data_IF_734031918822
#
_entry.id   IF_734031918822
#
_cell.length_a   1.000
_cell.length_b   1.000
_cell.length_c   1.000
_cell.angle_alpha   90.00
_cell.angle_beta   90.00
_cell.angle_gamma   90.00
#
_symmetry.space_group_name_H-M   'P 1'
#
loop_
_entity.id
_entity.type
_entity.pdbx_description
1 polymer ?
#
# COMPACT_ATOMS: atom_id res chain seq x y z
N UNK A 1 -9.40 -8.19 2.53
CA UNK A 1 -8.36 -9.35 2.68
C UNK A 1 -7.22 -8.46 3.78
N UNK A 2 -7.10 -8.96 4.95
CA UNK A 2 -6.59 -8.26 6.20
C UNK A 2 -5.42 -9.32 6.00
N UNK A 3 -4.22 -8.70 5.53
CA UNK A 3 -2.95 -9.92 6.38
C UNK A 3 -2.96 -10.29 7.36
N UNK A 4 -2.96 -10.93 8.60
CA UNK A 4 -3.05 -11.75 9.30
C UNK A 4 -1.24 -11.46 9.45
N UNK A 5 -1.00 -10.50 10.90
CA UNK A 5 0.26 -10.73 11.24
C UNK A 5 0.24 -11.27 11.93
N UNK A 6 0.86 -12.77 11.52
CA UNK A 6 0.60 -14.10 12.48
C UNK A 6 2.19 -13.32 13.08
N UNK A 7 1.72 -13.04 14.69
CA UNK A 7 2.69 -12.86 15.48
C UNK A 7 3.21 -14.49 15.64
N UNK A 8 4.72 -14.49 15.24
CA UNK A 8 5.89 -15.79 15.52
C UNK A 8 6.18 -15.15 16.54
N UNK A 9 5.33 -15.31 18.31
CA UNK A 9 6.40 -15.42 18.99
C UNK A 9 7.57 -16.32 19.18
N UNK A 10 8.64 -16.06 18.85
CA UNK A 10 9.77 -16.50 18.79
C UNK A 10 9.85 -17.55 20.43
N UNK A 11 9.23 -18.39 19.83
CA UNK A 11 9.68 -19.44 21.41
C UNK A 11 11.11 -19.83 21.70
N UNK A 12 11.40 -18.61 22.92
CA UNK A 12 13.05 -19.04 23.45
C UNK A 12 12.52 -20.23 24.51
N UNK A 13 13.27 -21.24 23.99
CA UNK A 13 13.72 -22.38 24.44
C UNK A 13 14.54 -22.38 25.89
N UNK A 14 13.49 -22.32 27.38
CA UNK A 14 14.28 -22.08 28.85
C UNK A 14 15.21 -22.98 29.10
N UNK A 15 16.42 -22.10 29.85
CA UNK A 15 17.30 -22.31 30.33
C UNK A 15 18.88 -22.93 29.05
N UNK A 16 19.13 -21.50 28.37
CA UNK A 16 20.54 -21.53 27.88
C UNK A 16 20.91 -20.11 28.04
N UNK A 17 21.77 -19.60 28.81
CA UNK A 17 22.17 -18.47 29.69
C UNK A 17 22.43 -17.64 28.19
N UNK A 18 21.78 -16.40 27.94
CA UNK A 18 22.49 -15.36 26.26
C UNK A 18 23.67 -15.63 26.18
N UNK A 19 24.58 -15.87 25.74
CA UNK A 19 25.89 -15.44 24.63
C UNK A 19 25.85 -14.46 24.41
N UNK A 20 26.24 -13.44 25.05
CA UNK A 20 26.35 -12.01 24.66
C UNK A 20 26.32 -11.97 23.53
N UNK A 21 25.41 -11.42 22.79
CA UNK A 21 25.63 -10.27 21.95
C UNK A 21 23.89 -10.22 20.72
N UNK A 22 22.68 -10.19 21.67
CA UNK A 22 21.82 -9.94 21.18
C UNK A 22 21.83 -7.92 21.26
N UNK A 23 22.07 -7.38 19.84
CA UNK A 23 22.62 -5.76 20.26
C UNK A 23 21.35 -4.99 20.19
N UNK A 24 21.71 -4.26 21.67
CA UNK A 24 20.25 -3.19 21.96
C UNK A 24 19.25 -2.62 21.25
N UNK A 25 19.68 -2.78 19.97
CA UNK A 25 18.92 -2.48 18.99
C UNK A 25 18.11 -3.52 18.30
N UNK A 26 18.40 -4.62 18.68
CA UNK A 26 17.51 -6.04 18.33
C UNK A 26 16.53 -6.46 19.21
N UNK A 27 16.79 -6.10 20.97
CA UNK A 27 16.05 -5.80 22.06
C UNK A 27 14.83 -5.01 21.79
N UNK A 28 15.08 -3.44 21.10
CA UNK A 28 14.37 -2.51 20.97
C UNK A 28 13.42 -2.85 19.92
N UNK A 29 14.00 -3.73 18.76
CA UNK A 29 12.74 -3.97 17.98
C UNK A 29 11.88 -4.95 18.12
N UNK A 30 12.43 -5.96 19.25
CA UNK A 30 11.30 -6.46 20.01
C UNK A 30 10.33 -6.14 20.74
N UNK A 31 11.00 -4.84 21.45
CA UNK A 31 9.85 -4.35 22.67
C UNK A 31 9.14 -3.22 21.64
N UNK A 32 9.39 -2.86 20.46
CA UNK A 32 8.75 -1.89 20.02
C UNK A 32 7.59 -2.83 19.20
N UNK A 33 7.18 -4.41 19.66
CA UNK A 33 6.32 -4.75 19.04
C UNK A 33 5.52 -5.48 20.10
N UNK A 34 5.75 -5.02 21.55
CA UNK A 34 4.57 -5.68 22.75
C UNK A 34 3.87 -4.43 22.64
N UNK A 35 2.92 -4.71 23.28
CA UNK A 35 1.69 -3.80 23.53
C UNK A 35 2.17 -2.52 24.63
N UNK A 36 2.26 -1.74 24.48
CA UNK A 36 2.28 -0.16 24.91
C UNK A 36 1.87 0.12 26.58
N UNK A 37 0.44 -0.43 26.56
CA UNK A 37 -0.10 -0.69 27.69
C UNK A 37 0.60 -1.27 28.81
N UNK A 38 0.56 -0.41 30.16
CA UNK A 38 1.15 -0.96 31.06
C UNK A 38 0.28 -2.04 31.85
N UNK A 39 -1.27 -1.87 31.71
CA UNK A 39 -1.76 -3.27 32.54
C UNK A 39 -1.85 -4.36 31.85
N UNK A 40 -1.02 -4.57 30.59
CA UNK A 40 -0.90 -5.51 29.41
C UNK A 40 0.23 -6.46 29.72
N UNK A 41 1.34 -5.38 29.91
CA UNK A 41 2.60 -5.89 29.98
C UNK A 41 2.70 -6.18 31.83
N UNK A 42 1.60 -6.08 32.59
CA UNK A 42 1.88 -6.61 34.12
C UNK A 42 1.99 -7.90 33.87
N UNK A 43 0.46 -8.28 33.46
CA UNK A 43 0.22 -9.64 33.40
C UNK A 43 1.41 -10.83 32.77
N UNK A 44 2.59 -9.72 31.88
CA UNK A 44 3.14 -10.70 31.09
C UNK A 44 4.69 -11.24 32.11
N UNK A 45 4.71 -10.11 32.95
CA UNK A 45 5.83 -10.00 33.81
C UNK A 45 5.92 -10.80 35.38
N UNK A 46 4.72 -11.43 35.69
CA UNK A 46 4.22 -12.29 36.48
C UNK A 46 5.14 -13.49 36.54
N UNK A 47 6.24 -13.60 36.91
CA UNK A 47 6.70 -14.76 37.26
C UNK A 47 7.35 -15.36 38.58
N UNK A 48 7.20 -16.31 38.96
CA UNK A 48 7.55 -17.03 40.64
C UNK A 48 8.44 -17.13 40.68
N UNK A 49 9.57 -16.45 40.29
CA UNK A 49 11.20 -16.80 40.88
C UNK A 49 11.65 -15.72 39.92
N UNK A 50 11.90 -14.87 40.34
CA UNK A 50 12.66 -13.51 39.81
C UNK A 50 14.22 -12.60 40.38
N UNK A 51 14.97 -12.53 40.00
CA UNK A 51 15.91 -12.52 40.81
C UNK A 51 16.02 -11.16 41.55
N UNK A 52 15.26 -10.41 41.37
CA UNK A 52 14.76 -8.78 41.71
C UNK A 52 13.84 -9.17 43.20
N UNK A 53 13.06 -9.97 42.69
CA UNK A 53 11.87 -10.34 43.53
C UNK A 53 12.81 -11.04 45.19
N UNK A 54 13.96 -11.45 44.83
CA UNK A 54 14.50 -12.52 46.15
C UNK A 54 15.74 -11.83 46.72
N UNK A 55 15.94 -10.80 45.75
CA UNK A 55 17.38 -9.56 45.87
C UNK A 55 17.05 -8.42 45.85
N UNK A 56 16.29 -7.82 46.64
CA UNK A 56 15.56 -6.40 46.55
C UNK A 56 16.46 -5.53 46.77
N UNK A 57 17.45 -5.59 48.00
CA UNK A 57 18.26 -4.70 48.30
C UNK A 57 19.58 -4.59 47.11
N UNK A 58 19.86 -5.39 46.44
CA UNK A 58 20.89 -5.54 45.16
C UNK A 58 20.35 -4.42 43.79
N UNK A 59 19.02 -5.11 43.77
CA UNK A 59 18.56 -4.42 42.71
C UNK A 59 17.78 -2.98 42.57
N UNK A 60 17.40 -2.24 43.92
CA UNK A 60 16.95 -1.20 44.17
C UNK A 60 17.54 -0.54 44.79
N UNK A 61 18.81 -0.88 45.63
CA UNK A 61 19.89 -0.14 45.99
C UNK A 61 20.40 0.98 45.31
N UNK A 62 21.07 2.01 45.62
CA UNK A 62 21.88 2.87 45.38
C UNK A 62 23.37 2.91 45.15
N UNK A 63 23.79 1.99 45.20
CA UNK A 63 25.33 1.74 45.01
C UNK A 63 25.66 1.21 43.38
N UNK A 64 26.43 2.08 42.68
CA UNK A 64 27.20 1.52 41.64
C UNK A 64 27.51 0.34 41.36
N UNK A 65 28.32 -0.70 42.65
CA UNK A 65 28.40 -1.79 42.86
C UNK A 65 27.54 -2.99 42.68
N UNK A 66 26.29 -2.31 43.30
CA UNK A 66 24.91 -3.36 43.36
C UNK A 66 24.31 -2.75 41.97
N UNK A 67 24.90 -1.79 41.34
CA UNK A 67 23.45 -1.73 40.36
C UNK A 67 24.20 -2.67 38.99
N UNK A 68 25.32 -2.53 38.79
CA UNK A 68 26.04 -3.85 38.07
C UNK A 68 25.63 -5.10 38.35
N UNK A 69 26.03 -5.63 39.60
CA UNK A 69 25.60 -7.08 39.97
C UNK A 69 23.98 -7.08 39.60
N UNK A 70 23.23 -6.83 39.72
CA UNK A 70 21.98 -6.90 39.42
C UNK A 70 21.45 -6.62 37.80
N UNK A 71 22.31 -5.70 37.35
CA UNK A 71 21.82 -5.77 36.45
C UNK A 71 22.94 -7.42 35.32
N UNK A 72 23.76 -7.75 35.51
CA UNK A 72 24.24 -9.44 35.73
C UNK A 72 23.47 -10.18 35.93
N UNK A 73 23.16 -9.82 37.16
CA UNK A 73 21.69 -11.34 37.79
C UNK A 73 20.37 -11.26 36.76
N UNK A 74 20.14 -9.88 36.26
CA UNK A 74 19.08 -9.32 35.69
C UNK A 74 18.56 -10.17 33.98
N UNK A 75 20.04 -10.55 33.74
CA UNK A 75 20.33 -10.34 32.29
C UNK A 75 19.63 -12.30 31.87
N UNK A 76 20.07 -13.48 31.99
CA UNK A 76 19.13 -14.86 32.08
C UNK A 76 17.65 -14.53 32.47
N UNK A 77 17.00 -13.21 33.20
CA UNK A 77 15.72 -13.39 33.72
C UNK A 77 14.84 -13.97 32.61
N UNK A 78 13.78 -14.53 32.45
CA UNK A 78 12.44 -14.76 31.38
C UNK A 78 12.01 -13.63 30.99
N UNK A 79 11.84 -13.17 31.57
CA UNK A 79 10.90 -11.68 31.30
C UNK A 79 11.42 -10.79 31.20
N UNK A 80 13.12 -10.32 31.08
CA UNK A 80 14.03 -9.03 30.63
C UNK A 80 13.35 -8.42 29.99
N UNK A 81 13.18 -8.90 28.71
CA UNK A 81 12.55 -7.70 27.57
C UNK A 81 11.23 -7.03 27.77
N UNK A 82 9.94 -8.27 28.59
CA UNK A 82 8.49 -7.36 28.67
C UNK A 82 9.08 -6.82 29.61
N UNK A 83 9.79 -6.87 30.92
CA UNK A 83 10.40 -6.31 32.34
C UNK A 83 10.89 -4.64 31.48
N UNK A 84 11.33 -4.85 30.41
CA UNK A 84 12.29 -3.65 30.00
C UNK A 84 11.10 -3.00 29.29
N UNK A 85 10.16 -3.39 28.44
CA UNK A 85 8.70 -2.37 28.18
C UNK A 85 7.88 -2.22 29.04
N UNK A 86 7.61 -2.82 30.24
CA UNK A 86 6.88 -2.13 31.21
C UNK A 86 7.58 -0.86 31.82
N UNK A 87 8.94 -0.96 32.00
CA UNK A 87 9.67 0.01 32.38
C UNK A 87 9.87 1.16 31.81
N UNK A 88 9.67 0.90 30.61
CA UNK A 88 9.33 2.16 29.16
C UNK A 88 7.97 2.65 29.27
N UNK A 89 7.06 1.42 29.72
CA UNK A 89 5.80 2.31 29.06
C UNK A 89 5.34 2.81 30.63
N UNK A 90 6.04 2.88 31.82
CA UNK A 90 5.50 3.84 33.19
C UNK A 90 5.54 5.47 32.32
N UNK A 91 5.03 5.97 33.00
CA UNK A 91 5.26 7.70 32.77
C UNK A 91 6.35 8.13 33.76
N UNK A 92 6.83 7.58 34.47
CA UNK A 92 8.10 7.69 35.39
C UNK A 92 8.69 6.29 35.31
N UNK A 93 9.76 6.22 34.87
CA UNK A 93 10.88 4.65 35.24
C UNK A 93 10.89 4.53 36.27
N UNK A 94 10.71 3.71 36.95
CA UNK A 94 10.91 3.17 38.07
C UNK A 94 12.20 3.48 38.43
N UNK A 95 12.84 3.76 39.55
CA UNK A 95 14.32 3.57 40.37
C UNK A 95 14.86 2.18 40.42
N UNK A 96 16.04 1.77 40.52
CA UNK A 96 16.70 0.58 40.01
C UNK A 96 17.16 -0.10 38.79
N UNK A 97 17.21 -1.11 38.97
CA UNK A 97 17.71 -2.48 37.55
C UNK A 97 15.98 -2.71 36.80
N UNK A 98 15.96 -2.22 35.78
CA UNK A 98 14.50 -3.14 35.53
C UNK A 98 15.29 -3.46 33.52
N UNK A 99 14.86 -4.52 33.08
CA UNK A 99 15.16 -4.99 32.25
C UNK A 99 16.73 -5.44 31.74
N UNK A 100 17.75 -4.90 32.57
CA UNK A 100 18.87 -5.23 32.65
C UNK A 100 19.96 -3.63 32.94
N UNK A 101 18.71 -2.87 32.80
CA UNK A 101 19.33 -1.36 32.59
C UNK A 101 19.23 -0.53 33.96
N UNK A 102 19.73 0.84 34.24
CA UNK A 102 19.60 1.72 35.16
C UNK A 102 18.01 2.60 34.90
N UNK A 103 17.45 3.11 35.50
CA UNK A 103 17.08 4.48 35.00
C UNK A 103 17.45 5.70 34.13
N UNK A 104 18.35 5.81 34.08
CA UNK A 104 19.14 6.79 33.49
C UNK A 104 19.42 6.48 31.80
N UNK A 105 20.15 4.99 32.12
CA UNK A 105 19.94 4.20 30.35
C UNK A 105 18.21 3.70 30.17
N UNK A 106 17.14 3.77 31.01
CA UNK A 106 16.29 3.31 30.45
C UNK A 106 14.93 5.02 29.55
N UNK A 107 15.95 6.22 30.38
CA UNK A 107 15.74 7.24 29.84
C UNK A 107 16.55 7.57 28.20
N UNK A 108 17.86 7.23 28.28
CA UNK A 108 18.54 7.05 27.01
C UNK A 108 17.25 6.14 26.00
N UNK A 109 16.95 5.21 26.06
CA UNK A 109 16.56 4.29 25.12
C UNK A 109 15.34 4.39 25.23
N UNK A 110 14.52 5.22 25.64
CA UNK A 110 12.82 6.00 25.26
C UNK A 110 13.16 7.00 24.74
N UNK A 111 13.64 7.84 24.72
CA UNK A 111 14.30 9.13 23.58
C UNK A 111 14.53 8.42 21.84
N UNK A 112 15.67 7.82 22.55
CA UNK A 112 15.73 6.97 20.44
C UNK A 112 14.63 6.14 20.24
N UNK A 113 14.09 5.35 20.93
CA UNK A 113 12.89 4.71 21.14
C UNK A 113 11.60 5.37 20.50
N UNK A 114 11.21 6.42 20.80
CA UNK A 114 10.38 7.87 20.40
C UNK A 114 10.58 7.96 19.29
N UNK A 115 11.58 8.78 19.05
CA UNK A 115 12.46 9.22 17.76
C UNK A 115 12.25 8.37 16.71
N UNK A 116 12.76 7.26 16.73
CA UNK A 116 12.57 5.74 16.03
C UNK A 116 10.64 5.80 15.32
N UNK A 117 10.35 5.68 16.31
CA UNK A 117 8.95 5.39 16.11
C UNK A 117 8.33 6.51 15.30
N UNK A 118 8.55 7.57 15.71
CA UNK A 118 8.09 9.03 14.93
C UNK A 118 8.87 8.93 13.89
N UNK A 119 9.56 8.78 13.55
CA UNK A 119 10.45 8.71 12.03
C UNK A 119 10.06 7.46 11.15
N UNK A 120 9.39 6.52 11.95
CA UNK A 120 9.17 5.32 10.83
C UNK A 120 7.32 5.42 10.54
N UNK A 121 6.85 6.29 11.93
CA UNK A 121 5.32 6.73 11.58
C UNK A 121 5.48 8.04 9.94
N UNK A 122 6.51 9.02 10.04
CA UNK A 122 6.74 9.71 8.60
C UNK A 122 6.63 9.42 7.63
N UNK A 123 7.54 8.37 7.64
CA UNK A 123 7.68 7.80 6.38
C UNK A 123 6.56 7.06 5.70
N UNK A 124 5.81 6.38 6.95
CA UNK A 124 4.39 5.35 6.18
C UNK A 124 3.34 6.89 5.87
N UNK A 125 3.68 7.55 6.33
CA UNK A 125 2.53 8.78 6.24
C UNK A 125 2.61 9.37 4.53
N UNK A 126 4.11 9.66 4.44
CA UNK A 126 4.78 9.67 3.21
C UNK A 126 4.83 9.14 1.87
N UNK A 127 5.05 7.55 2.46
CA UNK A 127 4.54 6.43 1.45
C UNK A 127 2.71 6.27 1.28
N UNK A 128 2.14 6.67 1.69
CA UNK A 128 0.81 6.43 2.16
C UNK A 128 0.03 7.71 0.82
N UNK A 129 0.73 8.84 1.77
CA UNK A 129 0.38 10.13 0.33
C UNK A 129 0.54 9.48 -1.19
N UNK A 130 2.30 9.02 -0.95
CA UNK A 130 2.76 9.25 -2.72
C UNK A 130 1.82 8.31 -3.53
N UNK A 131 1.76 6.90 -2.96
CA UNK A 131 0.44 6.00 -3.20
C UNK A 131 -0.93 6.15 -3.41
N UNK A 132 -1.58 7.01 -2.73
CA UNK A 132 -2.54 7.93 -2.67
C UNK A 132 -2.80 8.79 -4.55
N UNK A 133 -2.10 9.74 -4.65
CA UNK A 133 -1.80 10.61 -5.80
C UNK A 133 -1.41 9.28 -6.84
N UNK A 134 -0.39 8.01 -6.88
CA UNK A 134 -0.59 7.55 -7.89
C UNK A 134 -1.92 7.01 -8.41
N UNK A 135 -2.65 6.62 -7.15
CA UNK A 135 -3.79 5.77 -7.58
C UNK A 135 -5.09 6.60 -7.69
N UNK A 136 -5.29 7.94 -7.60
CA UNK A 136 -6.26 9.54 -7.91
C UNK A 136 -5.19 9.55 -9.16
N UNK A 137 -4.20 9.67 -9.82
CA UNK A 137 -3.89 10.01 -10.93
C UNK A 137 -4.11 8.86 -11.69
N UNK A 138 -4.05 7.54 -11.90
CA UNK A 138 -4.68 6.38 -12.66
C UNK A 138 -6.44 6.39 -12.60
N UNK A 139 -7.14 6.90 -11.50
CA UNK A 139 -8.48 6.95 -11.39
C UNK A 139 -8.88 8.23 -12.48
N UNK A 140 -8.61 9.27 -12.12
CA UNK A 140 -9.09 10.50 -13.26
C UNK A 140 -8.78 9.85 -14.90
N UNK A 141 -7.47 9.65 -15.06
CA UNK A 141 -7.07 8.62 -16.34
C UNK A 141 -7.96 8.06 -16.86
N UNK A 142 -8.70 6.86 -15.69
CA UNK A 142 -9.65 5.62 -16.25
C UNK A 142 -10.68 6.42 -16.38
N UNK A 143 -11.27 7.75 -15.15
CA UNK A 143 -12.63 8.05 -15.68
C UNK A 143 -12.36 8.99 -17.29
N UNK A 144 -11.46 9.46 -17.89
CA UNK A 144 -11.40 10.35 -18.76
C UNK A 144 -11.98 9.43 -19.78
N UNK A 145 -11.05 8.14 -19.85
CA UNK A 145 -11.11 7.17 -21.02
C UNK A 145 -12.46 6.89 -20.79
N UNK A 146 -13.22 6.56 -19.73
CA UNK A 146 -14.73 6.11 -19.52
C UNK A 146 -15.42 7.48 -19.54
N UNK A 147 -15.10 8.25 -20.29
CA UNK A 147 -15.96 9.71 -20.56
C UNK A 147 -16.24 9.20 -21.75
N UNK A 148 -17.14 9.20 -22.17
CA UNK A 148 -18.02 9.64 -23.48
C UNK A 148 -18.16 10.96 -24.37
N UNK A 149 -17.90 11.70 -23.19
CA UNK A 149 -17.76 13.03 -23.41
C UNK A 149 -16.81 14.13 -25.19
N UNK A 150 -15.86 13.23 -24.65
CA UNK A 150 -14.88 14.00 -25.81
C UNK A 150 -15.17 13.00 -27.18
N UNK A 151 -15.14 12.03 -26.87
CA UNK A 151 -15.54 11.73 -28.19
C UNK A 151 -17.21 12.00 -28.79
N UNK A 152 -18.01 11.75 -27.66
CA UNK A 152 -19.27 12.92 -28.47
C UNK A 152 -18.98 13.85 -28.94
N UNK A 153 -18.29 14.72 -28.55
CA UNK A 153 -17.85 16.04 -29.12
C UNK A 153 -17.21 16.12 -30.27
N UNK A 154 -16.32 15.41 -30.17
CA UNK A 154 -15.29 15.08 -31.57
C UNK A 154 -16.38 14.63 -33.09
N UNK A 155 -17.29 13.71 -32.27
CA UNK A 155 -17.92 13.20 -33.72
C UNK A 155 -19.31 13.95 -34.07
N UNK A 156 -20.01 14.90 -33.13
CA UNK A 156 -20.64 15.80 -33.60
C UNK A 156 -19.89 17.09 -34.19
N UNK A 157 -18.97 17.44 -33.96
CA UNK A 157 -18.39 18.45 -34.83
C UNK A 157 -17.35 18.06 -36.46
N UNK A 158 -17.58 16.42 -36.20
CA UNK A 158 -16.84 16.12 -37.67
C UNK A 158 -18.09 15.65 -38.38
N UNK A 159 -19.13 15.11 -37.98
CA UNK A 159 -20.15 15.10 -38.38
C UNK A 159 -20.77 16.08 -39.90
N UNK A 160 -20.39 15.82 -40.76
CA UNK A 160 -21.17 16.79 -41.87
C UNK A 160 -22.28 16.15 -42.57
N UNK A 161 -22.36 14.99 -42.91
CA UNK A 161 -23.14 14.37 -43.21
C UNK A 161 -24.36 13.37 -42.34
N UNK A 162 -25.56 13.76 -42.39
CA UNK A 162 -26.06 12.77 -40.98
C UNK A 162 -26.81 11.18 -41.80
N UNK A 163 -25.80 10.89 -42.25
CA UNK A 163 -26.39 8.95 -42.84
C UNK A 163 -25.95 8.35 -41.86
N UNK A 164 -26.03 6.96 -42.16
CA UNK A 164 -25.48 6.37 -41.52
C UNK A 164 -23.77 5.42 -41.75
N UNK A 165 -23.66 6.22 -43.06
CA UNK A 165 -21.92 6.10 -43.70
C UNK A 165 -21.46 7.31 -43.25
N UNK A 166 -22.03 8.23 -43.44
CA UNK A 166 -21.52 9.98 -43.08
C UNK A 166 -20.88 9.81 -41.76
N UNK A 167 -22.05 9.20 -40.54
CA UNK A 167 -21.24 8.94 -39.22
C UNK A 167 -20.15 8.28 -39.26
N UNK A 168 -20.38 6.88 -39.94
CA UNK A 168 -19.00 5.85 -40.11
C UNK A 168 -18.04 6.18 -40.66
N UNK A 169 -18.10 7.43 -41.34
CA UNK A 169 -16.66 8.04 -42.49
C UNK A 169 -16.25 8.91 -41.97
N UNK A 170 -16.81 9.79 -40.69
CA UNK A 170 -16.46 10.30 -39.74
C UNK A 170 -15.25 10.18 -38.65
N UNK A 171 -16.18 9.03 -38.09
CA UNK A 171 -15.50 8.62 -37.21
C UNK A 171 -14.22 7.87 -37.45
N UNK A 172 -13.67 6.88 -38.69
CA UNK A 172 -12.95 6.55 -39.30
C UNK A 172 -11.54 7.43 -39.52
N UNK A 173 -12.44 8.72 -39.76
CA UNK A 173 -11.26 10.60 -40.37
C UNK A 173 -10.74 10.56 -38.75
N UNK A 174 -11.39 10.79 -37.73
CA UNK A 174 -11.27 10.82 -36.60
C UNK A 174 -10.16 9.79 -35.80
N UNK A 175 -10.45 8.87 -36.24
CA UNK A 175 -9.54 7.39 -35.91
C UNK A 175 -8.07 7.79 -36.50
N UNK A 176 -8.47 7.97 -38.00
CA UNK A 176 -6.96 7.81 -39.21
C UNK A 176 -6.34 9.15 -38.35
N UNK A 177 -6.60 10.49 -38.43
CA UNK A 177 -6.11 11.54 -38.13
C UNK A 177 -5.73 11.28 -36.30
N UNK A 178 -5.82 10.47 -35.62
CA UNK A 178 -5.35 10.11 -34.17
C UNK A 178 -5.82 11.12 -33.13
N UNK A 179 -7.08 11.42 -33.57
CA UNK A 179 -8.03 12.83 -32.58
C UNK A 179 -8.71 11.61 -31.57
N UNK A 180 -9.36 10.26 -32.31
CA UNK A 180 -10.20 9.28 -31.54
C UNK A 180 -9.06 8.34 -31.06
N UNK A 181 -8.86 8.25 -30.13
CA UNK A 181 -7.28 7.32 -28.99
C UNK A 181 -7.85 6.05 -29.05
N UNK A 182 -7.28 5.06 -29.28
CA UNK A 182 -7.35 3.58 -28.84
C UNK A 182 -7.60 3.17 -27.52
N UNK A 183 -9.08 2.88 -27.07
CA UNK A 183 -9.64 2.28 -25.82
C UNK A 183 -10.24 3.39 -25.70
N UNK A 184 -10.24 4.77 -25.83
CA UNK A 184 -11.60 5.57 -25.87
C UNK A 184 -12.75 5.24 -25.58
N UNK A 185 -13.70 5.47 -24.68
CA UNK A 185 -15.08 5.02 -25.04
C UNK A 185 -16.08 5.81 -26.01
N UNK A 186 -16.51 4.70 -26.78
CA UNK A 186 -17.39 5.43 -27.64
C UNK A 186 -18.71 6.14 -27.17
N UNK A 187 -19.85 7.23 -27.21
CA UNK A 187 -21.12 7.25 -26.87
C UNK A 187 -21.93 6.25 -26.95
N UNK A 188 -22.76 6.00 -26.03
CA UNK A 188 -24.18 5.25 -26.19
C UNK A 188 -24.65 5.75 -27.71
N UNK A 189 -25.89 4.56 -28.01
CA UNK A 189 -25.98 4.98 -29.39
C UNK A 189 -27.45 6.06 -28.96
N UNK A 190 -28.18 5.79 -27.99
CA UNK A 190 -28.82 7.13 -27.38
C UNK A 190 -28.15 8.24 -27.19
N UNK A 191 -27.09 8.80 -26.67
CA UNK A 191 -26.25 10.01 -26.47
C UNK A 191 -26.06 10.16 -27.57
N UNK A 192 -25.35 9.82 -28.52
CA UNK A 192 -24.95 10.00 -29.85
C UNK A 192 -25.91 10.57 -30.80
N UNK A 193 -27.16 9.50 -30.66
CA UNK A 193 -28.67 9.94 -31.41
C UNK A 193 -28.82 10.80 -30.98
N UNK A 194 -29.26 11.76 -29.31
CA UNK A 194 -29.70 13.01 -29.19
C UNK A 194 -28.69 13.86 -29.96
N UNK A 195 -27.69 14.30 -29.80
CA UNK A 195 -26.50 15.09 -30.32
C UNK A 195 -26.39 15.47 -31.26
N UNK A 196 -26.74 14.14 -32.14
CA UNK A 196 -26.84 14.55 -33.80
C UNK A 196 -28.32 14.73 -34.01
N UNK A 197 -29.44 14.69 -33.19
CA UNK A 197 -30.79 15.02 -33.69
C UNK A 197 -31.52 13.72 -34.16
N UNK A 198 -30.86 12.37 -34.54
CA UNK A 198 -31.22 11.49 -35.17
C UNK A 198 -31.59 10.43 -34.51
N UNK A 199 -32.45 8.86 -35.47
CA UNK A 199 -33.00 8.08 -35.01
C UNK A 199 -31.93 7.09 -34.60
N UNK A 200 -32.15 6.50 -33.30
CA UNK A 200 -30.79 5.60 -32.46
C UNK A 200 -30.74 4.51 -33.57
N UNK A 201 -31.66 4.16 -34.45
CA UNK A 201 -31.54 2.98 -35.66
C UNK A 201 -30.46 3.40 -36.63
N UNK A 202 -30.33 4.66 -36.97
CA UNK A 202 -28.62 5.28 -37.70
C UNK A 202 -27.73 5.33 -37.01
N UNK A 203 -27.70 5.38 -35.88
CA UNK A 203 -26.28 5.33 -35.25
C UNK A 203 -26.37 3.52 -34.75
N UNK A 204 -27.04 2.96 -34.67
CA UNK A 204 -26.43 1.43 -34.59
C UNK A 204 -26.16 0.88 -35.92
N UNK A 205 -26.91 1.18 -36.75
CA UNK A 205 -26.51 0.90 -37.81
C UNK A 205 -24.84 1.39 -38.68
N UNK A 206 -23.94 2.87 -38.28
CA UNK A 206 -23.12 3.45 -38.17
C UNK A 206 -22.47 2.71 -37.32
N UNK A 207 -22.50 2.31 -36.35
CA UNK A 207 -21.57 1.09 -35.33
C UNK A 207 -21.04 -0.06 -35.86
N UNK A 208 -22.25 -0.92 -35.99
CA UNK A 208 -22.52 -2.02 -36.99
C UNK A 208 -21.10 -2.21 -38.21
N UNK A 209 -21.23 -0.87 -38.85
CA UNK A 209 -19.78 -1.06 -39.87
C UNK A 209 -18.63 -0.47 -39.59
N UNK A 210 -18.65 -0.14 -38.56
CA UNK A 210 -17.53 0.09 -38.15
C UNK A 210 -17.11 -0.91 -37.09
N UNK A 211 -17.64 -1.93 -36.71
CA UNK A 211 -17.31 -3.26 -36.15
C UNK A 211 -16.85 -3.95 -37.35
N UNK A 212 -17.24 -4.16 -37.70
CA UNK A 212 -17.07 -5.13 -39.05
C UNK A 212 -16.07 -4.42 -39.76
N UNK A 213 -15.37 -3.11 -39.88
CA UNK A 213 -14.62 -2.39 -40.14
C UNK A 213 -12.95 -3.00 -39.00
N UNK A 214 -13.30 -3.44 -38.26
CA UNK A 214 -12.84 -3.54 -37.19
C UNK A 214 -12.16 -1.93 -36.28
N UNK A 215 -13.41 -1.13 -36.60
CA UNK A 215 -12.46 0.16 -36.28
C UNK A 215 -13.11 0.26 -35.10
N UNK A 216 -14.27 -0.12 -34.28
CA UNK A 216 -15.31 -0.33 -32.98
C UNK A 216 -14.52 -1.65 -32.67
N UNK A 217 -14.74 -1.76 -31.06
CA UNK A 217 -15.07 -2.95 -30.62
C UNK A 217 -16.40 -2.87 -29.60
N UNK A 218 -17.40 -3.68 -30.17
CA UNK A 218 -18.55 -3.85 -29.93
C UNK A 218 -18.67 -5.19 -29.15
N UNK A 219 -19.30 -5.59 -27.56
CA UNK A 219 -18.85 -6.49 -27.16
C UNK A 219 -20.23 -6.25 -25.92
N UNK A 220 -21.16 -7.55 -26.31
CA UNK A 220 -22.26 -7.42 -25.26
C UNK A 220 -22.10 -7.25 -23.67
N UNK A 221 -22.66 -6.62 -23.26
CA UNK A 221 -22.25 -5.91 -22.05
C UNK A 221 -20.91 -5.16 -21.52
N UNK A 222 -20.35 -4.78 -22.64
CA UNK A 222 -19.27 -3.68 -22.30
C UNK A 222 -20.00 -2.26 -22.77
N UNK A 223 -19.30 -1.05 -22.76
CA UNK A 223 -19.40 -0.10 -23.25
C UNK A 223 -18.22 -0.29 -24.37
N UNK A 224 -18.82 0.34 -25.85
CA UNK A 224 -18.07 0.00 -26.83
C UNK A 224 -17.03 0.82 -27.19
N UNK A 225 -15.76 1.01 -27.81
CA UNK A 225 -14.61 1.05 -27.51
C UNK A 225 -13.64 1.34 -28.88
N UNK A 226 -12.85 2.46 -29.05
CA UNK A 226 -12.19 2.83 -30.25
C UNK A 226 -10.70 1.24 -30.41
N UNK A 227 -11.03 0.68 -31.33
CA UNK A 227 -9.94 -0.23 -31.16
C UNK A 227 -8.06 0.21 -31.34
N UNK A 228 -7.38 -0.37 -30.98
CA UNK A 228 -5.97 -0.12 -31.54
C UNK A 228 -5.71 -0.73 -32.97
N UNK A 229 -6.51 -0.38 -33.63
CA UNK A 229 -6.06 -0.76 -35.42
C UNK A 229 -4.51 -0.64 -35.61
N UNK A 230 -4.03 -2.41 -35.27
CA UNK A 230 -3.06 -2.82 -36.26
C UNK A 230 -3.18 -2.11 -37.33
N UNK A 231 -2.39 -1.01 -37.79
CA UNK A 231 -2.18 -1.00 -39.49
C UNK A 231 -1.87 -2.28 -40.01
N UNK A 232 -2.89 -2.80 -40.93
CA UNK A 232 -2.16 -3.91 -41.78
C UNK A 232 -1.12 -3.29 -42.88
N UNK A 233 0.29 -3.42 -42.35
CA UNK A 233 1.29 -2.98 -43.53
C UNK A 233 0.71 -4.51 -44.88
N UNK A 234 0.42 -3.49 -45.44
CA UNK A 234 0.40 -4.21 -46.94
C UNK A 234 1.80 -3.73 -47.01
N UNK A 235 2.81 -4.78 -47.34
CA UNK A 235 4.15 -4.99 -48.19
C UNK A 235 3.71 -6.61 -48.82
N UNK A 236 3.75 -6.15 -50.09
CA UNK A 236 4.42 -7.01 -51.00
C UNK A 236 4.96 -8.91 -50.68
N UNK A 237 3.63 -9.36 -51.33
CA UNK A 237 4.38 -10.80 -51.94
C UNK A 237 5.25 -10.60 -53.35
N UNK A 238 6.52 -11.05 -52.92
CA UNK A 238 7.95 -11.30 -53.52
C UNK A 238 8.33 -12.45 -53.44
N UNK A 239 7.93 -13.42 -54.22
CA UNK A 239 8.58 -14.74 -54.49
C UNK A 239 10.23 -14.79 -54.73
N UNK A 240 11.42 -14.95 -54.18
CA UNK A 240 12.06 -15.04 -55.52
C UNK A 240 12.55 -16.51 -54.37
N UNK A 241 12.72 -17.96 -55.15
CA UNK A 241 13.67 -18.92 -54.92
C UNK A 241 15.26 -18.58 -55.63
N UNK A 242 16.16 -18.91 -54.17
CA UNK A 242 17.28 -19.75 -54.47
C UNK A 242 17.32 -20.77 -53.21
#
# INVERSE_FOLDING_TARGET
MTASVRTLARTRRPGRAPEYRESLADRLDYIQTLPTEPAELFDMVDSRTRPCVENPTVFFGNDRGDSVRAARMCGPCPVLDECLALALALPEPPDGIWGGLTKKQRRYVHDIASRQREAREARLREQNRTQWEQREKLRRRREALNDPGPTLALIFDEVATVTARGIAEAIERLTADGRLLPGMRMPGCVELSSALAVHSAMVRRSYRLLASAGVLDVAQGRDTRVTARRRKTSVASGEVSI
#
